data_IF_710520429609
#
_entry.id   IF_710520429609
#
_cell.length_a   1.000
_cell.length_b   1.000
_cell.length_c   1.000
_cell.angle_alpha   90.00
_cell.angle_beta   90.00
_cell.angle_gamma   90.00
#
_symmetry.space_group_name_H-M   'P 1'
#
loop_
_entity.id
_entity.type
_entity.pdbx_description
1 polymer ?
#
# COMPACT_ATOMS: atom_id res chain seq x y z
N UNK A 1 10.19 -3.20 22.24
CA UNK A 1 10.04 -3.36 20.85
C UNK A 1 9.08 -2.27 20.40
N UNK A 2 8.81 -1.27 19.68
CA UNK A 2 8.57 -0.22 19.39
C UNK A 2 7.18 -0.19 18.44
N UNK A 3 6.66 0.47 17.88
CA UNK A 3 5.65 0.53 17.16
C UNK A 3 5.85 0.14 15.85
N UNK A 4 7.29 0.95 15.02
CA UNK A 4 7.54 1.40 14.00
C UNK A 4 8.53 -0.39 13.56
N UNK A 5 8.15 -1.36 14.32
CA UNK A 5 8.82 -2.49 14.14
C UNK A 5 7.78 -3.43 13.53
N UNK A 6 7.83 -3.95 11.98
CA UNK A 6 6.97 -4.77 11.47
C UNK A 6 8.58 -6.39 11.28
N UNK A 7 7.91 -7.06 12.19
CA UNK A 7 8.66 -8.46 12.64
C UNK A 7 8.33 -9.04 11.71
N UNK A 8 8.49 -9.33 9.93
CA UNK A 8 7.86 -10.84 9.40
C UNK A 8 8.10 -12.34 9.84
N UNK A 9 9.46 -12.33 10.75
CA UNK A 9 9.90 -13.76 11.12
C UNK A 9 8.84 -13.76 12.50
N UNK A 10 8.35 -14.93 13.01
CA UNK A 10 7.15 -15.45 14.05
C UNK A 10 7.81 -16.02 14.91
N UNK A 11 9.45 -17.03 14.34
CA UNK A 11 10.78 -17.04 15.54
C UNK A 11 11.60 -16.15 15.89
N UNK A 12 11.62 -14.84 15.57
CA UNK A 12 12.26 -14.37 15.98
C UNK A 12 12.66 -14.41 17.52
N UNK A 13 11.93 -14.01 18.00
CA UNK A 13 12.07 -14.24 20.10
C UNK A 13 12.73 -15.59 20.24
N UNK A 14 12.36 -16.60 19.40
CA UNK A 14 12.83 -18.04 19.63
C UNK A 14 14.70 -17.83 19.63
N UNK A 15 15.08 -17.40 18.06
CA UNK A 15 16.30 -17.33 17.45
C UNK A 15 17.02 -16.05 18.03
N UNK A 16 16.52 -15.06 19.02
CA UNK A 16 17.73 -14.48 19.82
C UNK A 16 17.57 -14.80 21.10
N UNK A 17 16.94 -15.89 21.69
CA UNK A 17 16.96 -16.57 22.94
C UNK A 17 18.22 -17.51 22.55
N UNK A 18 18.20 -18.28 21.75
CA UNK A 18 19.16 -19.48 21.26
C UNK A 18 20.75 -19.06 20.83
N UNK A 19 20.77 -17.21 21.12
CA UNK A 19 21.97 -17.23 20.66
C UNK A 19 22.93 -16.40 22.17
N UNK A 20 21.85 -16.67 23.08
CA UNK A 20 22.05 -16.59 24.29
C UNK A 20 23.57 -15.51 24.80
N UNK A 21 22.98 -14.32 23.95
CA UNK A 21 23.43 -13.28 24.38
C UNK A 21 23.22 -12.45 25.63
N UNK A 22 23.96 -11.36 26.25
CA UNK A 22 23.00 -10.49 27.37
C UNK A 22 22.19 -9.48 27.12
N UNK A 23 22.69 -9.16 25.83
CA UNK A 23 21.84 -7.98 24.65
C UNK A 23 21.55 -8.19 23.48
N UNK A 24 20.87 -8.73 22.52
CA UNK A 24 20.79 -8.73 21.36
C UNK A 24 19.28 -7.85 20.65
N UNK A 25 19.95 -7.70 19.57
CA UNK A 25 18.91 -6.99 18.30
C UNK A 25 18.71 -7.84 16.77
N UNK A 26 17.78 -8.45 16.46
CA UNK A 26 17.47 -8.45 15.42
C UNK A 26 17.95 -7.34 14.40
N UNK A 27 18.56 -7.62 13.09
CA UNK A 27 18.88 -6.23 12.17
C UNK A 27 17.51 -6.20 11.69
N UNK A 28 16.83 -4.66 11.18
CA UNK A 28 15.74 -4.96 10.70
C UNK A 28 16.33 -3.34 10.12
N UNK A 29 15.60 -3.43 8.82
CA UNK A 29 15.66 -2.16 7.87
C UNK A 29 14.46 -1.62 7.41
N UNK A 30 14.83 -0.36 7.26
CA UNK A 30 13.58 0.77 6.21
C UNK A 30 13.70 0.33 4.60
N UNK A 31 12.67 -0.29 4.15
CA UNK A 31 12.75 -1.15 2.60
C UNK A 31 13.35 -0.35 1.98
N UNK A 32 14.61 -0.48 0.97
CA UNK A 32 15.04 0.53 -0.11
C UNK A 32 16.08 1.28 0.81
N UNK A 33 16.37 1.03 1.45
CA UNK A 33 17.38 2.49 2.27
C UNK A 33 18.27 2.04 3.44
N UNK A 34 18.98 2.60 3.54
CA UNK A 34 20.44 2.28 4.24
C UNK A 34 20.22 2.49 5.78
N UNK A 35 19.06 3.08 6.04
CA UNK A 35 18.63 3.20 7.77
C UNK A 35 18.43 1.80 8.59
N UNK A 36 18.60 1.44 9.64
CA UNK A 36 18.41 0.25 10.22
C UNK A 36 18.33 0.61 11.84
N UNK A 37 18.32 -0.41 13.11
CA UNK A 37 17.81 -0.24 13.71
C UNK A 37 19.95 -0.21 14.82
N UNK A 38 20.24 -0.10 14.24
CA UNK A 38 21.80 -0.22 14.48
C UNK A 38 22.55 0.90 13.92
N UNK A 39 24.11 1.30 14.99
CA UNK A 39 24.68 1.95 13.77
C UNK A 39 26.33 0.99 14.20
N UNK A 40 27.22 1.40 13.24
CA UNK A 40 28.28 0.31 13.52
C UNK A 40 29.22 0.91 14.16
N UNK A 41 29.47 2.40 14.42
CA UNK A 41 30.62 3.19 14.80
C UNK A 41 29.66 4.44 15.54
N UNK A 42 30.32 4.91 16.02
CA UNK A 42 30.26 6.34 16.71
C UNK A 42 31.49 7.44 16.23
N UNK A 43 31.02 8.68 16.24
CA UNK A 43 31.94 10.04 16.30
C UNK A 43 32.77 10.25 17.42
N UNK A 44 33.67 10.66 17.48
CA UNK A 44 34.66 11.12 19.39
C UNK A 44 33.27 11.84 20.35
N UNK A 45 32.53 12.70 19.48
CA UNK A 45 31.41 13.03 20.28
C UNK A 45 30.05 12.31 20.84
N UNK A 46 30.23 11.12 20.32
CA UNK A 46 29.04 9.99 20.82
C UNK A 46 27.70 9.75 19.96
N UNK A 47 27.87 10.79 18.59
CA UNK A 47 26.70 10.57 17.47
C UNK A 47 26.93 9.34 16.65
N UNK A 48 25.88 9.07 15.44
CA UNK A 48 26.54 8.27 14.71
C UNK A 48 27.14 8.52 13.56
N UNK A 49 28.30 7.06 13.42
CA UNK A 49 29.11 7.68 12.27
C UNK A 49 29.03 5.99 11.68
N UNK A 50 29.07 6.24 10.64
CA UNK A 50 29.08 4.94 9.63
C UNK A 50 30.64 4.18 9.33
N UNK A 51 30.33 2.78 10.01
CA UNK A 51 31.16 2.04 10.01
C UNK A 51 31.56 1.04 8.98
N UNK A 52 33.11 1.31 8.10
CA UNK A 52 33.72 0.62 6.81
C UNK A 52 33.08 -0.29 6.59
N UNK A 53 31.96 -1.42 7.59
CA UNK A 53 31.38 -2.68 6.99
C UNK A 53 29.90 -2.80 7.40
N UNK A 54 29.46 -1.51 7.56
CA UNK A 54 28.08 -1.03 8.00
C UNK A 54 26.80 -1.83 6.58
N UNK A 55 27.44 -0.98 5.21
CA UNK A 55 26.95 -1.29 3.83
C UNK A 55 26.65 -2.82 3.93
N UNK A 56 28.00 -3.78 3.92
CA UNK A 56 28.24 -4.88 3.93
C UNK A 56 27.76 -5.59 4.82
N UNK A 57 27.32 -5.31 6.04
CA UNK A 57 26.41 -6.41 7.22
C UNK A 57 24.89 -5.89 6.71
N UNK A 58 24.33 -4.92 6.40
CA UNK A 58 23.40 -4.17 6.19
C UNK A 58 22.21 -4.97 5.04
N UNK A 59 23.48 -5.42 3.77
CA UNK A 59 22.91 -5.85 2.61
C UNK A 59 22.78 -7.38 2.85
N UNK A 60 23.57 -8.07 3.73
CA UNK A 60 23.49 -9.14 3.98
C UNK A 60 24.95 -9.81 3.85
N UNK A 61 25.84 -9.25 3.03
CA UNK A 61 26.97 -9.37 2.26
C UNK A 61 27.67 -10.03 3.26
N UNK A 62 27.86 -9.72 4.51
CA UNK A 62 28.89 -10.22 6.03
C UNK A 62 27.47 -10.82 6.75
N UNK A 63 27.47 -11.80 6.64
CA UNK A 63 26.52 -12.81 7.97
C UNK A 63 27.12 -12.87 9.44
N UNK A 64 26.24 -12.88 10.33
CA UNK A 64 26.95 -13.06 11.47
C UNK A 64 26.35 -12.19 12.84
N UNK A 65 26.51 -12.63 13.45
CA UNK A 65 26.57 -11.59 15.08
C UNK A 65 27.61 -10.47 15.49
N UNK A 66 27.28 -9.22 15.41
CA UNK A 66 27.82 -8.52 15.41
C UNK A 66 27.99 -7.51 16.37
N UNK A 67 28.97 -7.30 17.28
CA UNK A 67 28.61 -6.09 18.58
C UNK A 67 29.39 -4.64 17.80
N UNK A 68 28.08 -4.14 18.35
CA UNK A 68 27.67 -2.91 17.75
C UNK A 68 27.43 -2.02 18.95
N UNK A 69 27.98 -0.49 18.79
CA UNK A 69 27.68 0.80 19.61
C UNK A 69 26.39 1.09 19.89
N UNK A 70 25.52 1.05 19.16
CA UNK A 70 24.20 1.11 19.09
C UNK A 70 23.25 0.33 18.59
N UNK A 71 22.17 0.22 19.31
CA UNK A 71 20.42 -0.83 18.69
C UNK A 71 19.50 -0.03 19.50
N UNK A 72 18.36 0.06 18.67
CA UNK A 72 17.33 0.47 19.27
C UNK A 72 15.58 -0.24 18.62
N UNK A 73 14.96 0.43 18.66
CA UNK A 73 13.43 -0.21 18.25
C UNK A 73 12.89 -1.66 18.53
N UNK A 74 14.40 -2.63 19.17
CA UNK A 74 13.56 -4.17 19.26
C UNK A 74 14.86 -4.87 19.62
N UNK A 75 15.00 -5.08 20.75
CA UNK A 75 15.77 -5.90 21.22
C UNK A 75 15.50 -6.70 22.40
N UNK A 76 16.16 -8.04 23.13
CA UNK A 76 16.19 -9.31 23.65
C UNK A 76 17.12 -8.68 24.90
N UNK A 77 17.04 -8.47 26.40
CA UNK A 77 17.87 -8.42 27.18
C UNK A 77 17.90 -9.29 28.25
N UNK A 78 18.68 -10.41 28.40
CA UNK A 78 18.94 -11.13 29.38
C UNK A 78 18.55 -10.88 30.70
N UNK A 79 17.49 -10.96 31.68
CA UNK A 79 17.42 -10.50 32.94
C UNK A 79 18.02 -10.80 33.94
N UNK A 80 18.92 -10.99 34.00
CA UNK A 80 20.56 -11.52 34.97
C UNK A 80 21.23 -10.22 34.39
N UNK A 81 21.22 -9.58 33.48
CA UNK A 81 22.11 -8.30 33.55
C UNK A 81 21.65 -7.36 33.84
N UNK A 82 20.20 -6.67 33.44
CA UNK A 82 19.09 -5.88 34.35
C UNK A 82 19.15 -5.77 36.41
N UNK A 83 19.49 -7.05 36.48
CA UNK A 83 19.42 -7.29 37.88
C UNK A 83 20.87 -7.22 38.85
N UNK A 84 22.09 -7.21 37.79
CA UNK A 84 23.36 -7.12 38.14
C UNK A 84 23.98 -5.92 37.62
N UNK A 85 24.86 -5.70 36.55
CA UNK A 85 25.15 -4.86 36.14
C UNK A 85 24.76 -3.32 35.74
N UNK A 86 23.31 -3.44 36.11
CA UNK A 86 22.74 -2.30 35.64
C UNK A 86 21.41 -1.95 36.80
N UNK A 87 21.45 -2.51 37.67
CA UNK A 87 20.74 -2.42 38.61
C UNK A 87 20.33 -0.65 39.68
N UNK A 88 21.60 -0.21 39.32
CA UNK A 88 21.83 1.10 40.10
C UNK A 88 22.08 2.08 38.42
N UNK A 89 21.77 1.85 37.50
CA UNK A 89 22.08 2.72 36.30
C UNK A 89 20.43 2.90 35.91
N UNK A 90 20.48 4.43 36.00
CA UNK A 90 19.27 5.03 35.45
C UNK A 90 19.69 5.04 33.30
N UNK A 91 18.48 3.91 32.72
CA UNK A 91 18.73 3.44 31.70
C UNK A 91 18.40 4.48 30.60
N UNK A 92 17.35 5.55 30.52
CA UNK A 92 16.98 6.46 29.54
C UNK A 92 16.77 7.59 29.94
N UNK A 93 17.42 8.15 31.40
CA UNK A 93 17.21 9.86 31.39
C UNK A 93 18.83 10.12 31.66
N UNK A 94 19.06 11.24 30.85
CA UNK A 94 20.26 12.00 30.71
C UNK A 94 19.83 13.25 30.33
N UNK A 95 20.42 13.87 30.64
CA UNK A 95 19.97 15.55 30.79
C UNK A 95 20.19 16.43 28.87
N UNK A 96 19.51 16.05 28.15
CA UNK A 96 19.77 16.67 26.84
C UNK A 96 20.44 15.78 26.08
N UNK A 97 20.04 14.40 26.36
CA UNK A 97 20.43 13.05 25.46
C UNK A 97 19.27 12.46 24.86
N UNK A 98 19.05 11.69 23.80
CA UNK A 98 18.00 10.99 23.27
C UNK A 98 17.80 9.88 24.10
N UNK A 99 17.08 9.39 24.89
CA UNK A 99 16.89 8.48 25.31
C UNK A 99 17.20 6.86 24.72
N UNK A 100 17.46 6.09 23.64
CA UNK A 100 18.07 5.50 23.05
C UNK A 100 19.45 5.42 23.09
N UNK A 101 19.96 6.25 23.08
CA UNK A 101 21.53 6.87 23.13
C UNK A 101 21.68 6.74 24.42
N UNK A 102 21.23 7.17 25.31
CA UNK A 102 21.32 6.93 27.30
C UNK A 102 21.22 5.45 27.53
N UNK A 103 20.51 4.93 26.61
CA UNK A 103 20.47 3.67 27.05
C UNK A 103 21.37 3.04 26.33
N UNK A 104 21.65 3.05 25.21
CA UNK A 104 23.05 2.48 24.62
C UNK A 104 24.64 2.67 25.47
N UNK A 105 24.39 4.02 26.16
CA UNK A 105 26.04 4.57 26.42
C UNK A 105 25.90 3.65 27.62
N UNK A 106 24.84 3.94 28.58
CA UNK A 106 24.83 2.89 29.66
C UNK A 106 24.80 1.48 30.11
N UNK A 107 24.93 0.74 28.68
CA UNK A 107 25.35 -0.68 28.78
C UNK A 107 26.89 -0.51 28.08
N UNK A 108 27.24 0.18 27.48
CA UNK A 108 28.97 0.18 27.08
C UNK A 108 29.60 0.94 28.65
N UNK A 109 29.12 2.09 28.81
CA UNK A 109 29.99 2.40 30.81
C UNK A 109 30.26 0.82 31.71
N UNK A 110 28.66 0.12 31.45
CA UNK A 110 29.28 -0.92 32.25
C UNK A 110 29.63 -2.66 31.39
N UNK A 111 30.33 -2.02 30.82
CA UNK A 111 31.39 -3.02 29.58
C UNK A 111 30.52 -4.14 29.36
N UNK A 112 29.07 -3.66 29.00
CA UNK A 112 28.10 -4.98 28.57
C UNK A 112 28.20 -4.70 26.64
N UNK A 113 28.59 -6.05 26.36
CA UNK A 113 28.75 -5.80 24.63
C UNK A 113 26.99 -5.93 24.26
N UNK A 114 26.82 -5.02 23.09
CA UNK A 114 25.07 -5.04 22.56
C UNK A 114 25.31 -5.74 20.97
N UNK A 115 24.72 -6.75 20.76
CA UNK A 115 24.98 -7.76 19.68
C UNK A 115 23.53 -7.32 18.46
N UNK A 116 23.67 -7.06 17.31
CA UNK A 116 22.91 -7.58 16.26
C UNK A 116 23.61 -8.43 15.42
N UNK A 117 21.80 -9.02 15.19
CA UNK A 117 21.90 -10.64 14.07
C UNK A 117 21.82 -10.10 13.16
N UNK A 118 22.18 -10.37 11.67
CA UNK A 118 21.93 -10.79 10.67
C UNK A 118 21.45 -11.80 10.12
N UNK A 119 21.82 -13.04 10.66
CA UNK A 119 21.96 -14.12 10.36
C UNK A 119 20.55 -14.81 9.67
N UNK A 120 19.29 -14.52 9.70
CA UNK A 120 17.98 -14.47 9.55
C UNK A 120 17.43 -12.73 9.13
N UNK A 121 16.36 -13.27 8.37
CA UNK A 121 15.37 -12.33 7.86
C UNK A 121 14.40 -12.13 9.16
N UNK A 122 14.05 -11.05 9.78
CA UNK A 122 13.30 -10.93 11.21
C UNK A 122 12.47 -10.14 10.57
N UNK A 123 12.58 -8.90 9.73
CA UNK A 123 11.37 -8.09 8.96
C UNK A 123 12.14 -6.64 8.73
N UNK A 124 11.27 -5.65 9.56
CA UNK A 124 11.20 -4.54 8.07
C UNK A 124 10.91 -3.63 9.65
N UNK A 125 11.37 -1.98 9.13
CA UNK A 125 11.19 -0.67 9.85
C UNK A 125 10.29 -0.13 8.96
N UNK A 126 9.14 0.65 9.39
CA UNK A 126 8.05 1.09 9.43
C UNK A 126 8.94 2.41 9.12
N UNK A 127 8.19 3.45 8.15
CA UNK A 127 8.67 5.00 7.94
C UNK A 127 7.45 5.53 8.84
N UNK A 128 7.30 6.48 9.53
CA UNK A 128 6.88 7.42 10.48
C UNK A 128 6.92 8.83 10.54
N UNK A 129 8.14 9.35 9.56
CA UNK A 129 8.33 10.43 9.52
C UNK A 129 6.86 11.72 9.39
N UNK A 130 6.36 11.03 8.29
CA UNK A 130 5.27 11.88 7.47
C UNK A 130 3.94 11.30 7.74
N UNK A 131 3.74 10.80 8.72
CA UNK A 131 2.64 10.14 8.68
C UNK A 131 0.93 11.02 9.36
N UNK A 132 0.38 11.46 8.16
CA UNK A 132 -0.88 12.74 8.23
C UNK A 132 -1.76 11.73 8.93
N UNK A 133 -2.18 11.87 10.38
CA UNK A 133 -3.45 11.24 10.97
C UNK A 133 -4.49 11.77 11.30
N UNK A 134 -4.41 12.97 10.42
CA UNK A 134 -6.00 13.90 10.17
C UNK A 134 -6.99 13.30 9.77
N UNK A 135 -6.44 12.27 8.70
CA UNK A 135 -7.24 11.47 7.53
C UNK A 135 -8.08 10.44 8.09
N UNK A 136 -9.25 9.57 7.74
CA UNK A 136 -10.25 8.91 8.56
C UNK A 136 -9.34 7.51 8.49
N UNK A 137 -8.20 7.24 7.23
CA UNK A 137 -7.93 6.17 7.01
C UNK A 137 -6.40 6.28 6.66
N UNK A 138 -5.57 6.71 7.51
CA UNK A 138 -4.08 7.82 7.28
C UNK A 138 -3.59 6.56 6.28
N UNK A 139 -3.53 5.04 6.77
CA UNK A 139 -2.84 4.05 6.06
C UNK A 139 -2.41 3.73 4.41
N UNK A 140 -3.69 4.76 3.85
CA UNK A 140 -4.89 4.78 2.38
C UNK A 140 -3.11 5.35 1.63
N UNK A 141 -2.87 6.35 2.54
CA UNK A 141 -1.73 7.61 2.08
C UNK A 141 -0.43 6.80 1.81
N UNK A 142 -0.34 5.77 2.66
CA UNK A 142 1.63 4.98 2.75
C UNK A 142 1.85 4.54 1.64
N UNK A 143 1.59 4.71 0.45
CA UNK A 143 2.16 3.93 -0.92
C UNK A 143 3.64 4.04 -1.22
N UNK A 144 3.68 5.32 -1.05
CA UNK A 144 5.28 5.76 -1.15
C UNK A 144 5.92 5.59 0.32
N UNK A 145 5.48 5.94 1.48
CA UNK A 145 6.56 5.80 2.46
C UNK A 145 6.95 4.14 2.74
N UNK A 146 5.85 3.37 2.43
CA UNK A 146 5.99 2.18 3.19
C UNK A 146 5.06 0.91 2.34
N UNK A 147 5.62 0.86 0.98
CA UNK A 147 5.01 0.42 -0.17
C UNK A 147 5.09 -1.24 0.09
N UNK A 148 5.64 -1.35 1.10
CA UNK A 148 5.26 -3.39 1.57
C UNK A 148 4.44 -3.60 1.98
N UNK A 149 4.21 -2.59 3.06
CA UNK A 149 3.36 -2.92 4.07
C UNK A 149 1.69 -2.43 3.44
N UNK A 150 2.23 -1.42 2.62
CA UNK A 150 0.62 -0.77 2.16
C UNK A 150 0.69 -1.92 0.83
N UNK A 151 1.21 -2.90 0.35
CA UNK A 151 0.75 -3.72 -0.68
C UNK A 151 0.15 -5.06 -0.14
N UNK A 152 0.75 -5.17 1.23
CA UNK A 152 0.69 -6.60 2.25
C UNK A 152 -0.82 -6.37 2.15
N UNK A 153 -1.46 -5.17 3.02
CA UNK A 153 -2.94 -4.73 3.52
C UNK A 153 -3.84 -4.27 2.02
N UNK A 154 -3.60 -3.86 1.07
CA UNK A 154 -4.55 -2.88 0.04
C UNK A 154 -4.45 -3.63 -1.35
N UNK A 155 -3.50 -4.30 -1.40
CA UNK A 155 -2.99 -5.50 -2.53
C UNK A 155 -3.90 -6.49 -2.65
N UNK A 156 -4.76 -7.28 -4.15
CA UNK A 156 -5.63 -8.62 -3.43
C UNK A 156 -4.44 -9.25 -3.37
N UNK A 157 -4.72 -10.55 -2.63
CA UNK A 157 -3.98 -11.37 -2.34
C UNK A 157 -3.58 -12.31 -2.96
N UNK A 158 -4.16 -12.75 -4.11
CA UNK A 158 -4.10 -13.43 -5.52
C UNK A 158 -3.68 -12.29 -6.59
N UNK A 159 -3.69 -11.18 -6.50
CA UNK A 159 -2.65 -10.44 -7.61
C UNK A 159 -1.31 -10.79 -7.80
N UNK A 160 -0.71 -11.22 -7.09
CA UNK A 160 0.76 -11.68 -7.45
C UNK A 160 0.56 -12.58 -8.85
N UNK A 161 -0.67 -13.54 -8.30
CA UNK A 161 -0.74 -14.94 -9.46
C UNK A 161 -1.28 -14.45 -10.48
N UNK A 162 -1.16 -13.24 -10.99
CA UNK A 162 -1.43 -12.58 -12.47
C UNK A 162 -0.79 -13.20 -13.51
N UNK A 163 0.81 -12.94 -12.70
CA UNK A 163 1.85 -13.37 -13.34
C UNK A 163 2.03 -14.29 -13.49
N UNK A 164 1.51 -15.65 -13.21
CA UNK A 164 2.11 -17.10 -12.93
C UNK A 164 1.03 -17.67 -14.21
N UNK A 165 1.59 -18.16 -14.80
CA UNK A 165 1.04 -18.86 -16.80
C UNK A 165 -0.01 -19.97 -15.94
N UNK A 166 0.11 -20.69 -14.86
CA UNK A 166 -0.87 -21.57 -14.65
C UNK A 166 -2.27 -21.96 -13.96
N UNK A 167 -2.27 -20.33 -13.31
CA UNK A 167 -2.85 -20.22 -12.16
C UNK A 167 -4.66 -19.98 -12.67
N UNK A 168 -4.90 -19.52 -14.16
CA UNK A 168 -5.69 -19.39 -14.66
C UNK A 168 -6.51 -17.74 -13.97
N UNK A 169 -6.24 -17.07 -13.12
CA UNK A 169 -6.40 -15.97 -12.38
C UNK A 169 -6.85 -15.34 -13.46
N UNK A 170 -6.70 -15.18 -14.60
CA UNK A 170 -7.26 -13.56 -15.19
C UNK A 170 -8.40 -14.14 -15.83
N UNK A 171 -9.45 -13.65 -15.57
CA UNK A 171 -10.66 -13.90 -17.20
C UNK A 171 -10.60 -13.25 -17.83
N UNK A 172 -11.19 -13.34 -19.14
CA UNK A 172 -11.59 -12.87 -20.21
C UNK A 172 -13.13 -12.72 -20.45
N UNK A 173 -14.33 -12.15 -19.69
CA UNK A 173 -15.71 -12.34 -19.74
C UNK A 173 -16.06 -11.81 -21.43
N UNK A 174 -15.78 -11.03 -22.22
CA UNK A 174 -16.09 -10.93 -22.96
C UNK A 174 -14.84 -10.28 -23.94
N UNK A 175 -15.17 -9.81 -25.42
CA UNK A 175 -13.63 -10.16 -26.32
C UNK A 175 -12.98 -8.60 -25.72
N UNK A 176 -11.56 -8.60 -25.29
CA UNK A 176 -10.68 -7.51 -25.34
C UNK A 176 -11.07 -6.55 -23.59
N UNK A 177 -11.76 -7.62 -23.02
CA UNK A 177 -12.40 -7.05 -21.88
C UNK A 177 -11.64 -8.01 -21.08
N UNK A 178 -10.40 -7.99 -20.18
CA UNK A 178 -9.75 -9.07 -19.19
C UNK A 178 -10.38 -8.13 -17.54
N UNK A 179 -10.39 -9.30 -16.76
CA UNK A 179 -10.75 -9.11 -15.38
C UNK A 179 -9.73 -9.80 -14.52
N UNK A 180 -9.75 -8.94 -13.43
CA UNK A 180 -7.93 -9.79 -12.76
C UNK A 180 -8.54 -9.00 -11.24
N UNK A 181 -8.04 -9.56 -10.28
CA UNK A 181 -8.08 -9.30 -8.68
C UNK A 181 -7.24 -7.59 -8.61
N UNK A 182 -7.46 -7.05 -7.90
CA UNK A 182 -6.30 -5.56 -8.15
C UNK A 182 -6.40 -5.04 -6.50
N UNK A 183 -7.55 -4.91 -5.55
CA UNK A 183 -7.63 -4.64 -4.20
C UNK A 183 -8.04 -5.91 -3.68
N UNK A 184 -7.39 -5.63 -1.75
CA UNK A 184 -8.12 -6.22 -0.79
C UNK A 184 -9.46 -6.07 -0.82
N UNK A 185 -10.58 -6.35 0.33
CA UNK A 185 -11.68 -6.27 0.51
C UNK A 185 -11.67 -4.89 1.56
N UNK A 186 -10.27 -4.77 2.64
CA UNK A 186 -10.05 -3.46 3.03
C UNK A 186 -10.09 -2.56 2.31
N UNK A 187 -8.79 -2.73 0.85
CA UNK A 187 -8.75 -1.07 0.17
C UNK A 187 -9.92 -0.53 -0.23
N UNK A 188 -10.93 -1.04 -0.52
CA UNK A 188 -12.86 -1.00 -1.24
C UNK A 188 -12.93 -0.48 0.05
N UNK A 189 -13.19 -1.38 1.16
CA UNK A 189 -14.25 -0.49 2.31
C UNK A 189 -13.68 0.40 2.65
N UNK A 190 -12.26 1.32 2.79
CA UNK A 190 -11.93 2.29 3.46
C UNK A 190 -11.52 3.25 2.45
N UNK A 191 -11.70 3.01 1.16
CA UNK A 191 -11.82 4.03 -0.33
C UNK A 191 -13.15 4.27 0.18
N UNK A 192 -14.14 3.55 -0.38
CA UNK A 192 -15.57 3.92 0.42
C UNK A 192 -16.29 5.03 1.27
N UNK A 193 -15.68 4.28 2.24
CA UNK A 193 -15.91 5.13 3.79
C UNK A 193 -14.98 6.52 3.19
N UNK A 194 -14.30 6.77 2.79
CA UNK A 194 -13.36 8.00 2.48
C UNK A 194 -14.53 9.32 2.22
N UNK A 195 -14.70 8.60 0.58
CA UNK A 195 -15.59 9.02 -0.30
C UNK A 195 -16.86 9.58 0.23
N UNK A 196 -17.49 8.74 1.10
CA UNK A 196 -18.65 9.16 1.88
C UNK A 196 -18.45 9.77 2.94
N UNK A 197 -17.24 9.71 3.75
CA UNK A 197 -16.65 10.97 4.89
C UNK A 197 -16.14 11.92 4.22
N UNK A 198 -15.74 12.50 3.10
CA UNK A 198 -15.90 13.11 2.09
C UNK A 198 -17.12 14.16 1.98
N UNK A 199 -17.61 13.53 1.02
CA UNK A 199 -19.74 13.56 1.02
C UNK A 199 -20.01 14.53 -0.13
N UNK A 200 -19.09 15.39 -0.78
CA UNK A 200 -19.14 16.15 -1.57
C UNK A 200 -19.35 15.62 -3.14
N UNK A 201 -20.18 14.35 -3.01
CA UNK A 201 -20.49 14.05 -4.04
C UNK A 201 -20.97 15.00 -5.62
N UNK A 202 -20.65 14.77 -7.12
CA UNK A 202 -21.37 15.32 -7.91
C UNK A 202 -22.51 15.46 -8.21
N UNK A 203 -23.52 16.47 -8.61
CA UNK A 203 -24.70 16.01 -9.07
C UNK A 203 -24.80 15.70 -10.41
N UNK A 204 -24.49 14.87 -11.19
CA UNK A 204 -24.44 13.87 -12.26
C UNK A 204 -24.70 15.12 -13.55
N UNK A 205 -24.28 15.84 -13.15
CA UNK A 205 -24.94 17.00 -14.43
C UNK A 205 -23.54 17.37 -15.24
N UNK A 206 -23.86 17.68 -16.29
CA UNK A 206 -22.67 17.70 -17.33
C UNK A 206 -21.89 19.15 -17.20
N UNK A 207 -22.14 19.85 -16.45
CA UNK A 207 -21.22 21.10 -15.81
C UNK A 207 -21.29 20.65 -13.90
N UNK A 208 -19.55 20.72 -14.01
CA UNK A 208 -19.36 20.13 -12.81
C UNK A 208 -18.00 21.06 -12.67
N UNK A 209 -17.47 22.48 -11.88
CA UNK A 209 -17.16 23.35 -11.00
C UNK A 209 -15.83 23.04 -10.63
N UNK A 210 -16.16 21.82 -10.25
CA UNK A 210 -14.94 21.07 -9.53
C UNK A 210 -13.93 20.17 -10.50
N UNK A 211 -13.86 20.35 -11.94
CA UNK A 211 -13.20 19.48 -12.81
C UNK A 211 -12.72 20.49 -13.56
N UNK A 212 -11.49 20.56 -13.99
CA UNK A 212 -10.55 21.36 -14.78
C UNK A 212 -11.00 21.65 -16.20
N UNK A 213 -11.76 22.64 -16.58
CA UNK A 213 -12.66 22.75 -17.87
C UNK A 213 -14.34 22.81 -17.65
N UNK A 214 -15.05 22.28 -16.34
CA UNK A 214 -16.46 22.81 -16.35
C UNK A 214 -17.19 22.08 -16.81
N UNK A 215 -17.03 20.55 -17.52
CA UNK A 215 -17.63 19.57 -18.28
C UNK A 215 -17.71 18.65 -18.18
N UNK A 216 -18.38 17.61 -18.23
CA UNK A 216 -18.42 16.43 -18.04
C UNK A 216 -19.38 16.10 -19.66
N UNK A 217 -18.64 15.21 -20.91
CA UNK A 217 -19.75 14.74 -21.75
C UNK A 217 -20.35 13.51 -21.49
N UNK A 218 -20.37 12.88 -20.34
CA UNK A 218 -21.39 11.60 -19.94
C UNK A 218 -21.21 11.68 -18.24
N UNK A 219 -22.45 12.66 -18.10
CA UNK A 219 -21.99 12.94 -16.36
C UNK A 219 -22.02 11.59 -15.29
N UNK A 220 -21.51 11.73 -14.43
CA UNK A 220 -21.45 10.40 -12.98
C UNK A 220 -21.55 11.26 -11.72
N UNK A 221 -22.44 10.73 -11.29
CA UNK A 221 -22.43 10.94 -9.25
C UNK A 221 -21.29 10.60 -9.18
N UNK A 222 -20.33 11.16 -8.74
CA UNK A 222 -18.85 10.87 -8.35
C UNK A 222 -18.20 12.17 -7.67
N UNK A 223 -17.00 11.05 -7.22
CA UNK A 223 -15.53 12.18 -6.20
C UNK A 223 -14.28 11.68 -7.27
N UNK A 224 -13.47 12.88 -7.70
CA UNK A 224 -12.48 12.45 -8.13
C UNK A 224 -11.26 12.37 -6.88
N UNK A 225 -10.31 11.94 -7.56
CA UNK A 225 -8.86 11.33 -6.23
C UNK A 225 -7.81 13.07 -6.31
N UNK A 226 -8.24 14.07 -6.85
CA UNK A 226 -7.91 15.14 -6.57
C UNK A 226 -8.90 15.75 -5.33
N UNK A 227 -9.90 15.37 -5.70
CA UNK A 227 -10.68 16.35 -4.06
C UNK A 227 -10.83 16.29 -2.93
N UNK A 228 -10.33 14.77 -2.24
CA UNK A 228 -9.57 13.64 -0.90
C UNK A 228 -8.15 13.78 -1.36
N UNK A 229 -7.18 14.76 -2.07
CA UNK A 229 -6.19 14.37 -1.93
C UNK A 229 -5.34 13.05 -2.13
N UNK A 230 -5.39 12.24 -3.14
CA UNK A 230 -5.08 10.55 -2.93
C UNK A 230 -4.42 10.66 -4.36
N UNK A 231 -4.67 11.98 -5.57
CA UNK A 231 -4.58 11.52 -7.21
C UNK A 231 -2.96 10.84 -7.18
N UNK A 232 -1.70 11.72 -6.34
CA UNK A 232 -0.34 10.76 -6.45
C UNK A 232 -0.29 9.43 -6.31
N UNK A 233 -0.90 9.04 -5.36
CA UNK A 233 -1.13 8.01 -4.42
C UNK A 233 -1.59 6.58 -5.57
N UNK A 234 -2.83 7.06 -6.38
CA UNK A 234 -3.92 6.44 -7.06
C UNK A 234 -2.64 6.28 -8.54
N UNK A 235 -1.96 7.25 -9.04
CA UNK A 235 -1.31 7.50 -9.97
C UNK A 235 0.25 6.51 -9.49
N UNK A 236 0.48 6.11 -8.37
CA UNK A 236 1.28 5.40 -8.11
C UNK A 236 1.12 3.98 -8.00
N UNK A 237 -0.37 3.58 -7.58
CA UNK A 237 -0.82 2.92 -7.78
C UNK A 237 -1.06 2.12 -9.56
N UNK A 238 -1.44 3.24 -9.94
CA UNK A 238 -1.72 2.54 -11.34
C UNK A 238 -0.11 2.28 -12.25
N UNK A 239 0.60 2.92 -11.85
CA UNK A 239 2.08 2.65 -12.07
C UNK A 239 2.80 1.20 -11.66
N UNK A 240 2.52 1.05 -10.76
CA UNK A 240 2.98 -0.21 -9.83
C UNK A 240 2.00 -1.81 -10.50
N UNK A 241 0.95 -1.76 -10.19
CA UNK A 241 -0.23 -2.65 -10.35
C UNK A 241 -0.68 -2.64 -11.21
N UNK A 242 -1.19 -1.63 -12.30
CA UNK A 242 -1.51 -1.62 -13.67
C UNK A 242 -1.59 -1.98 -14.48
N UNK A 243 -0.23 -0.77 -14.93
CA UNK A 243 0.76 -1.07 -15.69
C UNK A 243 1.61 -2.75 -16.18
N UNK A 244 1.84 -3.05 -15.30
CA UNK A 244 2.32 -4.58 -15.53
C UNK A 244 1.85 -5.46 -15.81
N UNK A 245 -0.02 -5.54 -15.10
CA UNK A 245 -0.77 -6.40 -15.59
C UNK A 245 -1.11 -5.94 -17.17
N UNK A 246 -1.19 -4.44 -17.96
CA UNK A 246 -1.80 -3.94 -19.18
C UNK A 246 -0.77 -5.38 -20.47
N UNK A 247 0.55 -4.51 -19.79
CA UNK A 247 1.76 -4.80 -20.53
C UNK A 247 1.57 -6.77 -21.02
N UNK A 248 1.37 -7.37 -19.84
CA UNK A 248 0.88 -8.87 -19.67
C UNK A 248 -0.37 -8.94 -20.66
N UNK A 249 -1.35 -8.40 -20.31
CA UNK A 249 -2.47 -8.82 -21.13
C UNK A 249 -2.79 -8.08 -22.74
N UNK A 250 -1.71 -7.05 -23.07
CA UNK A 250 -1.76 -6.48 -24.19
C UNK A 250 -0.16 -6.51 -25.07
N UNK A 251 0.39 -7.63 -25.38
CA UNK A 251 1.71 -7.53 -25.52
C UNK A 251 2.19 -6.72 -26.86
N UNK A 252 3.00 -5.45 -26.38
CA UNK A 252 3.13 -4.83 -28.13
C UNK A 252 2.92 -2.79 -27.14
N UNK A 253 1.98 -2.95 -26.18
CA UNK A 253 1.75 -1.58 -25.78
C UNK A 253 2.02 -1.52 -24.49
N UNK A 254 2.87 -0.27 -23.95
CA UNK A 254 3.76 -0.19 -22.77
C UNK A 254 2.71 1.63 -22.79
N UNK A 255 2.24 1.00 -21.74
CA UNK A 255 1.36 2.12 -20.64
C UNK A 255 2.48 3.17 -20.46
N UNK A 256 1.83 4.53 -20.36
CA UNK A 256 2.86 5.20 -19.64
C UNK A 256 2.01 5.87 -18.41
N UNK A 257 0.77 4.71 -18.05
CA UNK A 257 -0.12 5.36 -16.90
C UNK A 257 -0.04 6.75 -16.10
N UNK A 258 -0.63 7.73 -17.32
CA UNK A 258 -1.30 9.11 -17.31
C UNK A 258 -2.40 8.54 -17.64
N UNK A 259 -2.99 9.23 -15.91
CA UNK A 259 -4.85 9.62 -16.17
C UNK A 259 -5.15 10.97 -15.18
N UNK A 260 -5.89 11.60 -16.07
CA UNK A 260 -6.31 12.62 -15.75
C UNK A 260 -7.73 12.49 -14.73
N UNK A 261 -8.61 11.45 -15.44
CA UNK A 261 -9.92 11.09 -14.75
C UNK A 261 -9.38 10.07 -13.75
N UNK A 262 -9.44 10.21 -12.66
CA UNK A 262 -9.67 8.95 -11.44
C UNK A 262 -10.64 9.39 -10.42
N UNK A 263 -11.49 8.48 -10.47
CA UNK A 263 -12.82 8.76 -9.74
C UNK A 263 -13.52 7.45 -9.31
N UNK A 264 -14.30 7.90 -8.00
CA UNK A 264 -15.20 6.74 -7.54
C UNK A 264 -16.85 7.42 -8.34
N UNK A 265 -17.72 6.34 -8.22
CA UNK A 265 -18.85 6.26 -9.32
C UNK A 265 -19.95 5.70 -7.89
N UNK A 266 -21.16 6.02 -7.52
CA UNK A 266 -22.03 5.93 -6.59
C UNK A 266 -23.12 6.11 -7.91
N UNK A 267 -23.72 4.58 -7.81
CA UNK A 267 -24.78 4.89 -8.56
C UNK A 267 -25.90 3.81 -7.28
N UNK A 268 -27.04 4.85 -7.15
CA UNK A 268 -28.08 4.14 -6.31
C UNK A 268 -29.73 4.58 -7.52
N UNK A 269 -30.85 3.59 -7.08
CA UNK A 269 -32.19 3.68 -7.78
C UNK A 269 -32.48 5.15 -7.46
N UNK A 270 -32.41 5.86 -6.59
CA UNK A 270 -32.91 7.12 -6.45
C UNK A 270 -31.98 8.26 -6.73
N UNK A 271 -30.68 8.05 -7.10
CA UNK A 271 -30.22 9.12 -7.81
C UNK A 271 -30.11 8.83 -9.57
N UNK A 272 -28.88 8.57 -9.89
CA UNK A 272 -28.03 8.04 -10.32
C UNK A 272 -28.02 6.49 -11.11
N UNK A 273 -29.06 5.63 -11.46
CA UNK A 273 -28.80 4.18 -11.15
C UNK A 273 -28.32 3.73 -12.59
N UNK A 274 -27.33 4.44 -13.61
CA UNK A 274 -27.67 3.61 -14.73
C UNK A 274 -26.33 4.67 -15.55
N UNK A 275 -25.45 4.37 -16.61
CA UNK A 275 -25.01 5.38 -17.46
C UNK A 275 -25.46 4.67 -18.70
N UNK A 276 -25.66 5.66 -19.84
CA UNK A 276 -25.85 5.61 -21.21
C UNK A 276 -24.39 4.91 -22.07
N UNK A 277 -24.71 4.39 -22.92
CA UNK A 277 -23.66 3.79 -24.05
C UNK A 277 -23.02 5.45 -24.11
N UNK A 278 -21.65 5.21 -24.12
CA UNK A 278 -20.71 5.91 -24.51
C UNK A 278 -18.97 5.26 -24.77
N UNK A 279 -18.81 6.04 -25.32
CA UNK A 279 -16.66 5.73 -24.97
C UNK A 279 -16.27 6.62 -24.20
N UNK A 280 -15.12 6.10 -23.82
CA UNK A 280 -14.14 6.81 -23.09
C UNK A 280 -12.69 7.41 -23.77
N UNK A 281 -12.89 8.63 -22.80
CA UNK A 281 -11.77 9.22 -23.47
C UNK A 281 -10.26 8.95 -23.07
N UNK A 282 -10.04 7.51 -23.36
CA UNK A 282 -8.83 6.82 -22.62
C UNK A 282 -8.41 5.95 -23.83
N UNK A 283 -7.02 5.39 -23.74
CA UNK A 283 -6.64 4.19 -24.23
C UNK A 283 -7.19 2.91 -24.21
N UNK A 284 -7.09 2.90 -22.46
CA UNK A 284 -7.74 1.95 -21.80
C UNK A 284 -8.42 2.04 -20.92
N UNK A 285 -9.29 1.32 -20.49
CA UNK A 285 -9.74 1.94 -18.62
C UNK A 285 -10.27 0.94 -17.73
N UNK A 286 -10.18 1.54 -16.42
CA UNK A 286 -9.87 0.13 -15.25
C UNK A 286 -11.44 0.63 -14.80
N UNK A 287 -11.80 -0.64 -14.02
CA UNK A 287 -13.07 -0.12 -13.65
C UNK A 287 -12.89 -1.21 -12.80
N UNK A 288 -12.94 -0.82 -11.29
CA UNK A 288 -12.67 -1.64 -10.00
C UNK A 288 -14.06 -1.91 -8.97
N UNK A 289 -14.27 -2.85 -8.78
CA UNK A 289 -15.72 -2.72 -8.19
C UNK A 289 -15.01 -2.50 -6.85
N UNK A 290 -16.01 -2.05 -5.92
CA UNK A 290 -15.29 -1.49 -4.09
C UNK A 290 -16.43 -2.33 -3.24
N UNK A 291 -17.35 -2.73 -3.62
CA UNK A 291 -18.59 -3.56 -2.72
C UNK A 291 -19.58 -4.81 -3.38
N UNK A 292 -20.28 -5.16 -3.06
CA UNK A 292 -20.32 -6.97 -3.30
C UNK A 292 -21.92 -7.00 -3.72
N UNK A 293 -22.20 -7.50 -5.16
CA UNK A 293 -23.41 -7.77 -5.88
C UNK A 293 -24.20 -9.09 -5.04
N UNK A 294 -25.34 -7.83 -4.75
CA UNK A 294 -26.22 -9.41 -3.86
C UNK A 294 -26.20 -9.01 -2.20
N UNK A 295 -25.27 -8.11 -2.04
CA UNK A 295 -25.62 -7.91 -0.52
C UNK A 295 -25.20 -6.32 -0.40
N UNK A 296 -24.60 -5.57 -1.46
CA UNK A 296 -24.51 -4.49 -0.97
C UNK A 296 -25.08 -3.63 -2.18
N UNK A 297 -25.58 -4.20 -2.78
CA UNK A 297 -26.90 -3.54 -4.45
C UNK A 297 -27.31 -5.20 -4.68
N UNK A 298 -28.54 -4.61 -5.61
CA UNK A 298 -28.76 -5.27 -7.12
C UNK A 298 -28.81 -4.84 -8.51
N UNK A 299 -28.65 -5.46 -9.11
CA UNK A 299 -28.72 -4.67 -10.49
C UNK A 299 -27.13 -4.67 -10.79
N UNK A 300 -27.16 -3.52 -11.66
CA UNK A 300 -25.47 -3.31 -12.03
C UNK A 300 -25.23 -4.40 -13.04
N UNK A 301 -23.47 -3.53 -13.08
CA UNK A 301 -22.85 -4.49 -13.94
C UNK A 301 -22.29 -3.12 -15.30
N UNK A 302 -21.54 -3.92 -16.35
CA UNK A 302 -21.44 -3.24 -17.68
C UNK A 302 -21.47 -4.12 -18.96
N UNK A 303 -22.41 -3.63 -19.88
CA UNK A 303 -22.63 -4.40 -20.88
C UNK A 303 -21.76 -3.23 -22.61
N UNK A 304 -21.10 -4.41 -22.90
CA UNK A 304 -20.69 -4.27 -24.26
C UNK A 304 -21.27 -4.20 -25.50
N UNK A 305 -22.03 -3.12 -26.50
CA UNK A 305 -23.07 -3.48 -27.20
C UNK A 305 -22.78 -3.82 -28.43
N UNK A 306 -21.18 -3.41 -28.82
CA UNK A 306 -20.78 -4.02 -30.08
C UNK A 306 -20.35 -5.68 -30.10
N UNK A 307 -20.55 -6.55 -28.76
CA UNK A 307 -20.33 -7.91 -28.69
C UNK A 307 -21.70 -8.45 -28.05
N UNK A 308 -22.74 -7.80 -27.42
CA UNK A 308 -23.85 -8.24 -27.22
C UNK A 308 -23.55 -8.82 -25.83
N UNK A 309 -22.35 -8.77 -24.84
CA UNK A 309 -21.38 -9.01 -23.81
C UNK A 309 -21.98 -7.80 -22.46
N UNK A 310 -22.35 -8.69 -21.43
CA UNK A 310 -22.14 -8.03 -20.14
C UNK A 310 -21.74 -8.72 -18.78
N UNK A 311 -20.69 -7.93 -18.48
CA UNK A 311 -20.07 -8.14 -17.26
C UNK A 311 -21.36 -8.07 -15.71
N UNK A 312 -22.19 -8.55 -15.12
CA UNK A 312 -22.94 -8.29 -14.40
C UNK A 312 -22.63 -8.86 -13.24
N UNK A 313 -21.71 -9.50 -12.80
CA UNK A 313 -21.30 -9.48 -11.20
C UNK A 313 -19.89 -9.29 -10.95
N UNK A 314 -19.97 -7.89 -10.49
CA UNK A 314 -18.17 -7.90 -10.49
C UNK A 314 -18.33 -7.75 -8.82
N UNK A 315 -17.00 -8.46 -8.95
CA UNK A 315 -16.44 -9.48 -7.73
C UNK A 315 -15.72 -8.10 -6.90
N UNK A 316 -15.56 -7.76 -5.30
CA UNK A 316 -15.56 -7.13 -4.99
C UNK A 316 -13.74 -6.98 -5.01
N UNK A 317 -13.01 -5.72 -5.02
CA UNK A 317 -11.39 -5.74 -5.47
C UNK A 317 -11.42 -6.15 -6.95
N UNK A 318 -12.04 -6.75 -7.26
CA UNK A 318 -11.35 -6.93 -9.25
C UNK A 318 -11.62 -5.71 -9.71
N UNK A 319 -10.98 -5.90 -10.84
CA UNK A 319 -10.42 -5.10 -12.12
C UNK A 319 -11.14 -5.79 -13.43
N UNK A 320 -12.24 -5.11 -14.11
CA UNK A 320 -12.44 -5.12 -15.50
C UNK A 320 -11.42 -4.18 -16.03
N UNK A 321 -10.75 -4.60 -17.43
CA UNK A 321 -9.90 -3.34 -17.85
C UNK A 321 -9.89 -4.09 -19.70
N UNK A 322 -10.64 -2.45 -20.54
CA UNK A 322 -11.09 -2.44 -21.45
C UNK A 322 -10.54 -1.64 -22.55
N UNK A 323 -10.26 -1.41 -23.90
CA UNK A 323 -10.47 -0.22 -24.55
C UNK A 323 -10.69 1.05 -24.22
N UNK A 324 -10.56 2.15 -24.17
CA UNK A 324 -11.92 3.47 -23.97
C UNK A 324 -12.39 3.46 -25.29
N UNK A 325 -11.31 3.88 -26.69
CA UNK A 325 -12.16 3.97 -27.92
C UNK A 325 -12.24 3.04 -28.70
N UNK A 326 -13.03 3.82 -29.67
CA UNK A 326 -13.53 3.27 -30.92
C UNK A 326 -14.42 1.09 -31.12
N UNK A 327 -13.64 0.39 -30.14
CA UNK A 327 -14.37 -0.85 -30.46
C UNK A 327 -15.37 -1.39 -29.33
N UNK A 328 -15.01 -0.72 -27.86
CA UNK A 328 -16.05 -1.22 -26.50
C UNK A 328 -17.16 0.15 -26.58
N UNK A 329 -18.31 0.28 -27.14
CA UNK A 329 -19.31 1.19 -26.85
C UNK A 329 -19.97 0.23 -26.00
N UNK A 330 -20.01 1.31 -24.89
CA UNK A 330 -20.32 0.13 -23.21
C UNK A 330 -21.46 1.13 -22.87
N UNK A 331 -22.49 0.35 -21.68
CA UNK A 331 -23.31 1.16 -20.94
C UNK A 331 -23.45 0.42 -20.07
N UNK A 332 -23.31 1.55 -18.44
CA UNK A 332 -23.64 0.98 -17.36
C UNK A 332 -25.23 0.77 -16.83
N UNK A 333 -25.09 -0.99 -16.71
CA UNK A 333 -26.72 -1.10 -16.47
C UNK A 333 -26.90 -0.65 -15.21
N UNK A 334 -28.52 -0.36 -14.91
CA UNK A 334 -29.14 -0.14 -13.92
C UNK A 334 -28.91 -0.66 -12.65
N UNK A 335 -28.19 0.06 -11.62
CA UNK A 335 -28.63 -0.27 -9.91
C UNK A 335 -30.36 -0.24 -9.91
N UNK A 336 -30.44 -1.77 -9.48
CA UNK A 336 -31.78 -1.49 -9.18
C UNK A 336 -32.36 -1.56 -7.51
N UNK A 337 -31.25 -1.75 -6.67
CA UNK A 337 -31.48 -2.13 -5.41
C UNK A 337 -30.04 -1.39 -4.54
N UNK A 338 -30.04 -1.02 -3.44
CA UNK A 338 -28.87 -0.55 -2.79
C UNK A 338 -28.04 0.26 -3.39
N UNK A 339 -26.77 0.80 -2.93
CA UNK A 339 -25.49 1.19 -3.73
C UNK A 339 -24.62 0.82 -3.90
N UNK A 340 -24.07 1.21 -5.27
CA UNK A 340 -22.75 0.21 -5.93
C UNK A 340 -22.10 1.33 -6.06
N UNK A 341 -20.75 0.74 -5.41
CA UNK A 341 -19.35 1.54 -6.09
C UNK A 341 -18.62 1.15 -6.77
N UNK A 342 -17.93 1.83 -7.45
CA UNK A 342 -16.71 1.61 -8.24
C UNK A 342 -15.77 2.47 -8.64
N UNK A 343 -14.48 2.15 -8.67
CA UNK A 343 -13.01 2.91 -9.28
C UNK A 343 -13.43 3.00 -10.63
N UNK A 344 -13.02 4.08 -11.47
CA UNK A 344 -12.74 4.08 -12.70
C UNK A 344 -11.84 5.04 -12.83
N UNK A 345 -10.91 4.44 -13.97
CA UNK A 345 -9.60 5.27 -14.18
C UNK A 345 -8.96 5.46 -15.89
N UNK A 346 -9.72 6.61 -16.58
CA UNK A 346 -9.06 6.44 -17.89
C UNK A 346 -7.33 7.09 -17.97
N UNK A 347 -7.01 5.78 -18.72
CA UNK A 347 -5.75 5.58 -19.19
C UNK A 347 -5.22 6.34 -20.17
N UNK A 348 -3.68 6.84 -20.17
CA UNK A 348 -3.46 6.85 -21.93
C UNK A 348 -4.66 7.83 -22.58
N UNK A 349 -5.31 8.99 -22.24
CA UNK A 349 -5.91 9.32 -22.89
C UNK A 349 -5.64 10.33 -24.17
#
# INVERSE_FOLDING_TARGET
MDSDVALTNPDTLRILIEENRSVIAPMLSRHGKLWSNFWGALSPEGYYYRSEDYIEILQGKRVGLWNVPYITQVYLIKGSVLRSKLAQVNLFMDDGMDPDMVFCRSFRDQGVFMFVSNRDDFGRLVASSNFNTSRLYPDLWQIFDNPVDWREKYVHENYSKIFEDETGVVEQPCPDVYWFPAFSDKMCDQLVETMEAHGEWSGGSHKDERLAGGYENVPTVDIHMNQIGFEKEWLKFLKEYIVPVTEKLYPGYYPKAHAIMNFVVRYRPDEQPSLRPHHDSSTFTINIALNRKGIDYEGGGCRFLRYNCKVESPRKGWSFMHPGRLTHYHEGLPTTRGTRYIMVSFVDP
#
